data_IF_726439027405
#
_entry.id   IF_726439027405
#
_cell.length_a   1.000
_cell.length_b   1.000
_cell.length_c   1.000
_cell.angle_alpha   90.00
_cell.angle_beta   90.00
_cell.angle_gamma   90.00
#
_symmetry.space_group_name_H-M   'P 1'
#
loop_
_entity.id
_entity.type
_entity.pdbx_description
1 polymer ?
#
# COMPACT_ATOMS: atom_id res chain seq x y z
N UNK A 1 4.36 11.07 -11.12
CA UNK A 1 3.38 10.95 -12.24
C UNK A 1 4.18 11.97 -12.95
N UNK A 2 4.21 11.59 -14.42
CA UNK A 2 5.18 12.24 -15.23
C UNK A 2 4.04 12.97 -16.28
N UNK A 3 4.35 14.10 -16.46
CA UNK A 3 3.40 14.97 -17.73
C UNK A 3 2.76 14.19 -18.02
N UNK A 4 3.23 13.18 -18.94
CA UNK A 4 2.52 12.70 -20.18
C UNK A 4 1.44 11.70 -19.47
N UNK A 5 1.11 11.36 -18.02
CA UNK A 5 0.45 10.87 -17.55
C UNK A 5 0.49 8.95 -17.77
N UNK A 6 2.21 8.77 -18.51
CA UNK A 6 2.56 7.47 -18.42
C UNK A 6 2.86 7.11 -16.92
N UNK A 7 2.40 6.04 -16.97
CA UNK A 7 2.97 5.20 -15.22
C UNK A 7 4.70 4.76 -15.90
N UNK A 8 5.20 4.92 -14.86
CA UNK A 8 7.24 4.41 -14.96
C UNK A 8 7.07 3.18 -14.28
N UNK A 9 7.17 1.89 -14.72
CA UNK A 9 7.39 1.08 -13.50
C UNK A 9 8.86 1.18 -13.85
N UNK A 10 9.28 1.52 -12.58
CA UNK A 10 10.86 1.36 -12.31
C UNK A 10 11.28 0.12 -11.19
N UNK A 11 12.30 -0.98 -11.59
CA UNK A 11 12.49 -2.06 -10.87
C UNK A 11 13.44 -1.29 -10.11
N UNK A 12 13.25 -1.09 -8.62
CA UNK A 12 14.27 -0.79 -7.37
C UNK A 12 14.63 -2.36 -7.39
N UNK A 13 15.86 -2.01 -7.26
CA UNK A 13 17.06 -3.37 -7.06
C UNK A 13 17.43 -2.95 -5.65
N UNK A 14 16.94 -4.25 -4.64
CA UNK A 14 16.68 -3.88 -2.88
C UNK A 14 16.33 -5.33 -2.15
N UNK A 15 16.90 -5.37 -1.41
CA UNK A 15 15.70 -6.31 0.14
C UNK A 15 14.80 -5.06 0.06
N UNK A 16 13.28 -5.80 -0.23
CA UNK A 16 12.26 -4.95 -0.18
C UNK A 16 12.03 -4.85 1.31
N UNK A 17 12.61 -6.22 2.82
CA UNK A 17 12.46 -5.69 4.02
C UNK A 17 13.42 -4.73 4.15
N UNK A 18 14.37 -4.27 3.66
CA UNK A 18 15.65 -3.15 4.17
C UNK A 18 14.92 -2.17 3.67
N UNK A 19 14.26 -1.95 2.68
CA UNK A 19 13.79 -0.86 2.10
C UNK A 19 12.87 -0.29 2.62
N UNK A 20 11.76 -0.80 3.29
CA UNK A 20 10.86 -0.80 4.02
C UNK A 20 11.02 -0.81 5.47
N UNK A 21 12.21 -1.04 6.08
CA UNK A 21 12.63 -0.87 7.35
C UNK A 21 13.24 1.02 7.01
N UNK A 22 14.26 1.08 6.10
CA UNK A 22 14.43 2.39 6.35
C UNK A 22 13.85 3.56 5.91
N UNK A 23 12.56 3.26 5.27
CA UNK A 23 11.71 4.29 4.88
C UNK A 23 11.00 4.33 6.31
N UNK A 24 10.08 3.12 7.30
CA UNK A 24 9.80 3.49 8.21
C UNK A 24 10.61 4.55 8.99
N UNK A 25 12.39 4.14 9.25
CA UNK A 25 13.31 5.00 10.02
C UNK A 25 13.30 6.27 9.43
N UNK A 26 13.03 6.83 8.11
CA UNK A 26 13.05 8.12 7.98
C UNK A 26 11.72 8.98 8.21
N UNK A 27 10.48 8.12 8.45
CA UNK A 27 9.50 8.84 8.48
C UNK A 27 9.30 9.21 10.54
N UNK A 28 9.73 7.91 11.06
CA UNK A 28 10.43 7.95 12.54
C UNK A 28 11.37 9.82 12.90
N UNK A 29 12.08 9.34 12.59
CA UNK A 29 13.90 10.66 12.70
C UNK A 29 13.26 12.20 12.00
N UNK A 30 12.83 11.80 10.36
CA UNK A 30 12.52 13.32 9.59
C UNK A 30 11.09 13.68 10.09
N UNK A 31 10.13 13.49 10.46
CA UNK A 31 9.10 13.69 10.41
C UNK A 31 8.16 13.70 9.02
N UNK A 32 8.77 12.79 8.14
CA UNK A 32 8.50 12.68 6.60
C UNK A 32 7.03 11.70 6.76
N UNK A 33 6.17 12.10 6.27
CA UNK A 33 4.80 10.96 5.94
C UNK A 33 5.14 9.66 5.27
N UNK A 34 4.41 8.98 5.59
CA UNK A 34 4.78 7.50 5.05
C UNK A 34 4.07 7.18 3.68
N UNK A 35 4.77 7.04 2.57
CA UNK A 35 3.75 6.82 1.08
C UNK A 35 2.98 6.12 1.51
N UNK A 36 2.18 5.08 2.33
CA UNK A 36 1.03 4.90 2.75
C UNK A 36 0.40 5.54 4.10
N UNK A 37 -0.64 6.27 4.15
CA UNK A 37 -0.97 6.66 5.57
C UNK A 37 -2.04 5.25 6.18
N UNK A 38 -1.69 5.31 7.61
CA UNK A 38 -2.41 3.91 8.36
C UNK A 38 -4.25 4.14 7.61
N UNK A 39 -4.68 5.15 7.14
CA UNK A 39 -6.25 4.63 6.68
C UNK A 39 -5.73 4.12 5.44
N UNK A 40 -5.23 4.24 4.73
CA UNK A 40 -4.94 3.77 2.83
C UNK A 40 -4.83 2.06 3.77
N UNK A 41 -3.61 1.52 4.63
CA UNK A 41 -3.28 0.31 4.84
C UNK A 41 -4.65 -0.02 5.31
N UNK A 42 -5.82 0.46 6.65
CA UNK A 42 -6.54 -0.20 6.74
C UNK A 42 -7.94 -0.47 5.62
N UNK A 43 -7.72 0.31 5.03
CA UNK A 43 -8.86 0.34 3.72
C UNK A 43 -8.38 -1.09 2.97
N UNK A 44 -7.26 -1.00 2.70
CA UNK A 44 -6.69 -1.98 2.08
C UNK A 44 -6.81 -3.63 2.46
N UNK A 45 -6.54 -3.80 3.99
CA UNK A 45 -7.04 -4.70 4.58
C UNK A 45 -8.60 -4.90 4.70
N UNK A 46 -9.47 -3.90 4.90
CA UNK A 46 -11.05 -4.51 4.87
C UNK A 46 -11.48 -4.76 3.56
N UNK A 47 -10.74 -4.40 2.20
CA UNK A 47 -10.90 -4.75 0.68
C UNK A 47 -10.73 -6.14 0.71
N UNK A 48 -9.48 -6.53 1.38
CA UNK A 48 -9.14 -8.06 1.24
C UNK A 48 -9.91 -8.98 2.19
N UNK A 49 -10.61 -8.37 3.47
CA UNK A 49 -11.12 -9.45 3.76
C UNK A 49 -12.51 -9.31 3.44
N UNK A 50 -13.27 -7.84 2.81
CA UNK A 50 -14.23 -7.93 1.98
C UNK A 50 -14.55 -9.22 0.65
N UNK A 51 -13.43 -9.28 0.23
CA UNK A 51 -13.12 -10.22 -1.21
C UNK A 51 -12.90 -11.83 -0.38
N UNK A 52 -12.15 -11.77 0.31
CA UNK A 52 -12.44 -13.08 1.07
C UNK A 52 -14.23 -13.89 1.99
N UNK A 53 -14.80 -12.87 1.98
CA UNK A 53 -16.35 -13.05 2.73
C UNK A 53 -17.02 -13.10 1.01
N UNK A 54 -16.88 -12.19 0.50
CA UNK A 54 -17.49 -12.12 -1.18
C UNK A 54 -17.61 -13.91 -1.67
N UNK A 55 -16.36 -14.36 -1.98
CA UNK A 55 -15.95 -15.54 -2.32
C UNK A 55 -16.35 -16.92 -1.29
N UNK A 56 -16.08 -16.21 -0.45
CA UNK A 56 -16.75 -17.73 0.83
C UNK A 56 -18.19 -17.76 0.16
N UNK A 57 -19.19 -16.90 0.29
CA UNK A 57 -20.64 -16.70 0.64
C UNK A 57 -21.35 -16.37 -0.59
N UNK A 58 -20.95 -16.03 -1.74
CA UNK A 58 -21.18 -15.79 -2.97
C UNK A 58 -22.20 -14.33 -2.92
N UNK A 59 -22.19 -13.83 -2.09
CA UNK A 59 -23.17 -12.57 -1.61
C UNK A 59 -22.11 -11.18 -1.84
N UNK A 60 -21.75 -10.53 -2.52
CA UNK A 60 -21.46 -8.91 -2.72
C UNK A 60 -21.47 -8.18 -1.22
N UNK A 61 -20.36 -7.88 -0.83
CA UNK A 61 -20.12 -6.74 -0.15
C UNK A 61 -19.85 -5.62 0.10
N UNK A 62 -20.25 -5.08 0.48
CA UNK A 62 -20.18 -3.55 0.47
C UNK A 62 -18.99 -2.85 1.41
N UNK A 63 -18.30 -1.59 0.66
CA UNK A 63 -17.19 -1.20 1.61
C UNK A 63 -17.44 0.27 2.02
#
# INVERSE_FOLDING_TARGET
MTDDGNVREEMVSGDQYALQIEHFSRGILGGTLLLYSPERMIKQAQVLDAWRTSMKTGTIVRL
#
